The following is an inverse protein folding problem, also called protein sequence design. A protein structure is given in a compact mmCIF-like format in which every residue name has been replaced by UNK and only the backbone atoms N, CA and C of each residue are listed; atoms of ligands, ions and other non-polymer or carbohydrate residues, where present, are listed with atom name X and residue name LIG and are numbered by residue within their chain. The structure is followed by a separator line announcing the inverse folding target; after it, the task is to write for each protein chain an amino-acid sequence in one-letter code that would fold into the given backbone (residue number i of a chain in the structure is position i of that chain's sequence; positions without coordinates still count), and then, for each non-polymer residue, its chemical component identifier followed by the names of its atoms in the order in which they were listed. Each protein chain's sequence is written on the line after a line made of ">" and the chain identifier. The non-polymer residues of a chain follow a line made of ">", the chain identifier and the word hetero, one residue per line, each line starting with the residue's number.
data_IF_979411469849
#
_entry.id   IF_979411469849
#
_cell.length_a   1.000
_cell.length_b   1.000
_cell.length_c   1.000
_cell.angle_alpha   90.00
_cell.angle_beta   90.00
_cell.angle_gamma   90.00
#
_symmetry.space_group_name_H-M   'P 1'
#
loop_
_entity.id
_entity.type
_entity.pdbx_description
1 polymer ?
#
# COMPACT_ATOMS: atom_id res chain seq x y z
N UNK A 1 -63.20 26.21 -4.51
CA UNK A 1 -62.57 26.49 -5.52
C UNK A 1 -61.00 26.29 -4.82
N UNK A 2 -59.98 24.92 -4.76
CA UNK A 2 -59.16 25.09 -4.06
C UNK A 2 -57.72 25.00 -4.82
N UNK A 3 -57.22 25.85 -5.23
CA UNK A 3 -55.44 26.43 -5.92
C UNK A 3 -55.16 25.46 -5.29
N UNK A 4 -54.36 24.41 -6.01
CA UNK A 4 -53.02 23.88 -5.93
C UNK A 4 -52.33 24.70 -6.35
N UNK A 5 -51.32 24.87 -5.53
CA UNK A 5 -49.89 25.39 -6.01
C UNK A 5 -48.54 24.83 -5.87
N UNK A 6 -48.50 24.45 -7.71
CA UNK A 6 -47.44 23.45 -8.14
C UNK A 6 -46.20 23.92 -7.44
N UNK A 7 -45.56 23.63 -6.25
CA UNK A 7 -43.95 24.24 -5.92
C UNK A 7 -43.28 23.42 -6.53
N UNK A 8 -42.80 23.53 -8.11
CA UNK A 8 -41.18 23.50 -8.60
C UNK A 8 -39.80 22.95 -7.96
N UNK A 9 -40.04 21.93 -7.65
CA UNK A 9 -38.40 21.36 -6.82
C UNK A 9 -37.25 21.48 -8.28
N UNK A 10 -36.70 22.54 -7.77
CA UNK A 10 -35.34 22.49 -8.70
C UNK A 10 -34.78 21.69 -8.31
N UNK A 11 -34.52 20.40 -8.91
CA UNK A 11 -33.26 19.74 -8.80
C UNK A 11 -32.35 20.24 -9.41
N UNK A 12 -31.50 21.03 -8.57
CA UNK A 12 -29.46 20.72 -9.21
C UNK A 12 -28.85 19.96 -8.93
N UNK A 13 -28.89 19.32 -9.84
CA UNK A 13 -27.71 18.48 -10.02
C UNK A 13 -25.97 18.66 -9.60
N UNK A 14 -26.02 19.14 -8.83
CA UNK A 14 -24.46 18.89 -8.81
C UNK A 14 -23.07 17.87 -9.42
N UNK A 15 -23.06 17.82 -10.33
CA UNK A 15 -22.16 17.04 -11.05
C UNK A 15 -20.85 17.26 -10.39
N UNK A 16 -20.66 16.99 -9.22
CA UNK A 16 -19.51 16.53 -8.44
C UNK A 16 -18.37 15.44 -9.48
N UNK A 17 -17.60 16.50 -9.94
CA UNK A 17 -16.66 15.86 -10.68
C UNK A 17 -15.88 15.12 -9.42
N UNK A 18 -16.48 13.64 -9.84
CA UNK A 18 -16.06 12.40 -9.12
C UNK A 18 -14.15 12.67 -9.53
N UNK A 19 -13.17 12.70 -8.65
CA UNK A 19 -11.64 12.69 -8.45
C UNK A 19 -11.89 11.71 -8.83
N UNK A 20 -11.29 10.81 -9.52
CA UNK A 20 -10.94 9.70 -9.50
C UNK A 20 -9.90 9.18 -8.15
N UNK A 21 -10.56 8.76 -7.21
CA UNK A 21 -9.61 8.61 -5.79
C UNK A 21 -9.15 6.98 -6.03
N UNK A 22 -8.06 6.95 -6.28
CA UNK A 22 -6.84 5.23 -6.21
C UNK A 22 -7.66 4.96 -5.56
N UNK A 23 -7.94 3.88 -6.22
CA UNK A 23 -9.08 2.45 -6.09
C UNK A 23 -8.09 1.51 -5.97
N UNK A 24 -7.87 1.22 -3.98
CA UNK A 24 -6.85 -0.28 -4.36
C UNK A 24 -7.62 -1.59 -4.93
N UNK A 25 -9.19 -1.23 -5.47
CA UNK A 25 -9.28 -2.78 -6.43
C UNK A 25 -8.88 -2.60 -7.93
N UNK A 26 -8.16 -1.84 -8.39
CA UNK A 26 -8.16 -1.47 -9.92
C UNK A 26 -7.16 -2.09 -10.24
N UNK A 27 -6.87 -2.78 -11.74
CA UNK A 27 -5.78 -2.90 -11.78
C UNK A 27 -4.72 -1.86 -12.10
N UNK A 28 -3.56 -2.14 -11.77
CA UNK A 28 -2.24 -1.22 -11.88
C UNK A 28 -0.94 -1.47 -12.50
N UNK A 29 -0.04 -0.83 -12.89
CA UNK A 29 1.41 -1.26 -12.99
C UNK A 29 2.18 -1.78 -12.03
N UNK A 30 2.03 -0.92 -10.60
CA UNK A 30 3.08 -1.88 -9.82
C UNK A 30 1.62 -2.18 -8.20
N UNK A 31 1.91 -3.05 -7.42
CA UNK A 31 1.28 -3.73 -6.46
C UNK A 31 2.43 -3.51 -5.56
N UNK A 32 1.81 -3.16 -4.01
CA UNK A 32 2.89 -3.24 -2.91
C UNK A 32 2.12 -4.00 -1.72
N UNK A 33 2.79 -4.81 -1.48
CA UNK A 33 2.75 -5.63 -0.06
C UNK A 33 2.48 -5.30 0.72
N UNK A 34 2.21 -5.11 1.83
CA UNK A 34 2.59 -4.30 3.11
C UNK A 34 3.50 -5.30 4.30
N UNK A 35 2.76 -6.82 4.25
CA UNK A 35 3.38 -7.84 4.93
C UNK A 35 4.10 -8.82 4.43
N UNK A 36 5.40 -8.99 4.19
CA UNK A 36 5.77 -10.21 4.26
C UNK A 36 6.08 -11.14 5.43
N UNK A 37 5.99 -12.40 5.82
CA UNK A 37 6.33 -12.91 6.76
C UNK A 37 6.66 -14.43 6.80
N UNK A 38 7.92 -14.31 5.86
CA UNK A 38 7.93 -16.10 5.85
C UNK A 38 9.09 -16.79 6.74
N UNK A 39 8.99 -16.22 7.90
CA UNK A 39 9.54 -17.44 9.21
C UNK A 39 8.99 -18.75 9.48
N UNK A 40 9.15 -19.59 8.19
CA UNK A 40 8.57 -20.48 7.82
C UNK A 40 8.41 -21.28 9.84
N UNK A 41 9.95 -21.32 9.68
CA UNK A 41 10.55 -22.12 11.24
C UNK A 41 9.77 -21.67 12.72
N UNK A 42 9.33 -20.43 12.48
CA UNK A 42 8.10 -20.12 13.61
C UNK A 42 6.43 -20.24 13.06
N UNK A 43 6.06 -20.86 12.54
CA UNK A 43 4.83 -20.88 12.07
C UNK A 43 4.65 -19.70 11.07
N UNK A 44 5.56 -18.90 10.76
CA UNK A 44 4.37 -17.73 10.04
C UNK A 44 5.20 -17.99 8.54
N UNK A 45 3.77 -17.59 7.34
CA UNK A 45 4.16 -17.68 6.12
C UNK A 45 2.76 -16.50 5.23
N UNK A 46 3.87 -16.18 4.48
CA UNK A 46 2.77 -14.93 3.47
C UNK A 46 3.03 -15.43 2.06
N UNK A 47 1.55 -15.74 1.70
CA UNK A 47 0.83 -16.92 0.43
C UNK A 47 1.05 -15.14 -0.41
N UNK A 48 1.38 -15.06 -1.54
CA UNK A 48 1.45 -13.55 -2.40
C UNK A 48 0.55 -14.17 -3.58
N UNK A 49 -0.56 -13.66 -4.24
CA UNK A 49 -0.59 -14.04 -5.96
C UNK A 49 -0.99 -12.68 -6.23
N UNK A 50 -0.46 -12.48 -7.48
CA UNK A 50 -0.66 -11.63 -8.60
C UNK A 50 -1.06 -12.17 -10.05
N UNK A 51 -1.94 -11.36 -10.41
CA UNK A 51 -3.22 -11.94 -11.67
C UNK A 51 -2.93 -10.73 -12.77
N UNK A 52 -2.35 -11.42 -14.04
CA UNK A 52 -2.12 -10.36 -15.11
C UNK A 52 -3.96 -10.13 -15.63
N UNK A 53 -4.48 -9.50 -15.45
CA UNK A 53 -5.90 -9.29 -16.28
C UNK A 53 -5.96 -8.72 -17.66
N UNK A 54 -4.97 -8.42 -18.02
CA UNK A 54 -4.96 -8.20 -19.59
C UNK A 54 -5.50 -9.54 -20.68
N UNK A 55 -6.32 -9.12 -21.47
CA UNK A 55 -7.07 -10.50 -22.43
C UNK A 55 -6.43 -10.43 -23.72
N UNK A 56 -5.45 -9.50 -24.14
CA UNK A 56 -5.13 -9.46 -25.39
C UNK A 56 -4.01 -10.62 -25.68
N UNK A 57 -4.25 -11.71 -26.84
CA UNK A 57 -3.93 -13.37 -26.72
C UNK A 57 -3.21 -12.71 -28.49
N UNK A 58 -2.79 -11.56 -29.10
CA UNK A 58 -2.94 -11.51 -30.35
C UNK A 58 -1.13 -11.92 -30.23
N UNK A 59 -0.64 -12.76 -30.78
CA UNK A 59 0.77 -12.87 -30.99
C UNK A 59 1.78 -11.96 -31.36
N UNK A 60 2.57 -11.24 -30.63
CA UNK A 60 3.48 -10.33 -31.58
C UNK A 60 4.41 -11.24 -32.20
N UNK A 61 4.74 -11.15 -33.52
CA UNK A 61 5.82 -11.71 -34.65
C UNK A 61 6.96 -11.45 -34.15
N UNK A 62 7.67 -10.28 -33.54
CA UNK A 62 8.93 -9.41 -32.99
C UNK A 62 9.40 -10.87 -31.55
N UNK A 63 8.48 -10.87 -30.91
CA UNK A 63 8.84 -11.35 -29.24
C UNK A 63 7.94 -12.95 -29.39
N UNK A 64 7.83 -13.35 -30.35
CA UNK A 64 6.48 -14.89 -30.04
C UNK A 64 5.82 -15.20 -29.08
N UNK A 65 5.45 -13.77 -28.20
CA UNK A 65 4.54 -14.11 -27.07
C UNK A 65 3.27 -13.40 -27.50
N UNK A 66 2.49 -13.38 -26.52
CA UNK A 66 0.94 -12.50 -26.57
C UNK A 66 1.23 -11.15 -25.94
N UNK A 67 0.75 -9.97 -27.02
CA UNK A 67 0.96 -8.87 -26.53
C UNK A 67 0.76 -8.39 -25.34
N UNK A 68 -0.57 -8.90 -24.81
CA UNK A 68 -0.62 -8.74 -23.10
C UNK A 68 0.24 -9.89 -22.27
N UNK A 69 1.31 -9.85 -22.65
CA UNK A 69 2.16 -10.57 -21.86
C UNK A 69 3.45 -9.85 -20.99
N UNK A 70 3.45 -10.12 -19.75
CA UNK A 70 4.27 -9.22 -18.91
C UNK A 70 5.21 -9.76 -17.85
N UNK A 71 6.51 -9.05 -17.98
CA UNK A 71 7.25 -9.40 -16.84
C UNK A 71 6.88 -8.80 -15.81
N UNK A 72 6.55 -9.12 -14.37
CA UNK A 72 6.76 -8.72 -13.16
C UNK A 72 7.70 -8.89 -12.78
N UNK A 73 8.37 -7.87 -12.09
CA UNK A 73 9.84 -8.10 -11.06
C UNK A 73 9.46 -8.17 -9.72
N UNK A 74 9.22 -8.95 -9.10
CA UNK A 74 9.30 -9.33 -7.26
C UNK A 74 10.63 -8.64 -6.51
N UNK A 75 9.69 -7.74 -5.91
CA UNK A 75 11.25 -6.98 -5.42
C UNK A 75 10.88 -7.05 -3.74
N UNK A 76 11.30 -8.10 -3.16
CA UNK A 76 11.14 -8.42 -1.63
C UNK A 76 11.98 -7.32 -0.72
N UNK A 77 11.73 -6.66 -0.24
CA UNK A 77 12.26 -5.80 0.67
C UNK A 77 12.45 -5.84 2.24
N UNK A 78 13.63 -5.87 2.61
CA UNK A 78 13.53 -6.32 4.33
C UNK A 78 13.28 -4.91 5.22
N UNK A 79 12.51 -5.21 6.04
CA UNK A 79 11.83 -4.32 6.95
C UNK A 79 12.80 -3.84 7.92
N UNK A 80 13.76 -4.19 8.24
CA UNK A 80 15.05 -3.88 9.08
C UNK A 80 15.74 -3.26 8.40
N UNK A 81 15.85 -3.76 7.13
CA UNK A 81 16.99 -2.71 6.32
C UNK A 81 16.85 -2.54 5.24
N UNK A 82 16.13 -1.73 4.19
CA UNK A 82 14.91 -0.85 3.05
C UNK A 82 16.28 -1.49 1.88
N UNK A 83 17.60 -1.25 2.53
CA UNK A 83 18.35 -0.87 1.26
C UNK A 83 18.85 -2.94 0.85
N UNK A 84 18.47 -3.93 1.50
CA UNK A 84 18.41 -5.45 1.46
C UNK A 84 17.34 -5.42 0.77
N UNK A 85 17.38 -5.68 -0.32
CA UNK A 85 16.22 -6.43 -1.46
C UNK A 85 16.56 -7.79 -1.98
N UNK A 86 16.22 -8.96 -2.38
CA UNK A 86 16.17 -9.35 -3.44
C UNK A 86 15.02 -9.20 -4.69
N UNK A 87 15.39 -9.29 -5.89
CA UNK A 87 14.78 -9.18 -6.55
C UNK A 87 14.69 -10.75 -7.27
N UNK A 88 13.08 -11.00 -8.39
CA UNK A 88 13.05 -11.58 -8.84
C UNK A 88 12.13 -11.42 -9.95
N UNK A 89 12.27 -12.03 -11.29
CA UNK A 89 11.38 -12.11 -12.36
C UNK A 89 10.63 -12.90 -13.18
N UNK A 90 9.35 -12.63 -12.83
CA UNK A 90 8.49 -13.68 -13.28
C UNK A 90 7.68 -13.37 -14.53
N UNK A 91 6.98 -14.07 -15.09
CA UNK A 91 6.41 -13.88 -16.66
C UNK A 91 5.09 -14.36 -16.56
N UNK A 92 3.73 -13.49 -16.85
CA UNK A 92 2.28 -13.46 -16.89
C UNK A 92 2.36 -13.25 -18.32
N UNK A 93 1.34 -14.62 -18.70
CA UNK A 93 1.08 -14.42 -19.89
C UNK A 93 -0.97 -13.81 -19.76
N UNK A 94 -1.47 -13.61 -20.93
CA UNK A 94 -2.74 -12.90 -20.93
C UNK A 94 -3.95 -13.76 -19.70
N UNK A 95 -4.66 -13.65 -19.19
CA UNK A 95 -5.19 -13.91 -17.68
C UNK A 95 -4.64 -15.04 -16.56
N UNK A 96 -3.72 -14.88 -16.82
CA UNK A 96 -2.46 -15.77 -15.60
C UNK A 96 -2.38 -15.00 -14.31
N UNK A 97 -2.55 -16.07 -13.69
CA UNK A 97 -1.80 -16.09 -12.39
C UNK A 97 -0.76 -16.33 -11.46
N UNK A 98 -0.07 -15.78 -11.02
CA UNK A 98 1.05 -16.65 -10.00
C UNK A 98 0.63 -16.68 -8.68
N UNK A 99 0.60 -17.77 -8.35
CA UNK A 99 0.82 -18.07 -6.88
C UNK A 99 1.90 -18.30 -5.95
N UNK A 100 2.64 -17.75 -4.94
CA UNK A 100 3.70 -18.30 -4.13
C UNK A 100 3.79 -18.36 -3.04
N UNK A 101 4.23 -19.05 -2.31
CA UNK A 101 4.86 -19.23 -0.64
C UNK A 101 5.99 -18.14 -0.79
N UNK A 102 5.47 -16.89 -0.02
CA UNK A 102 6.86 -16.18 -0.33
C UNK A 102 8.22 -16.55 0.03
N UNK A 103 8.45 -17.51 1.32
CA UNK A 103 9.91 -17.94 2.37
C UNK A 103 10.27 -18.81 1.40
N UNK A 104 9.21 -19.39 0.06
CA UNK A 104 10.13 -20.70 -0.90
C UNK A 104 10.22 -19.33 -1.99
N UNK A 105 9.27 -18.57 -2.30
CA UNK A 105 10.11 -17.95 -3.60
C UNK A 105 10.84 -16.78 -3.41
N UNK A 106 11.33 -16.17 -2.16
CA UNK A 106 12.24 -15.97 -1.41
C UNK A 106 13.16 -16.22 -0.25
N UNK A 107 13.66 -16.89 -0.21
CA UNK A 107 14.30 -16.99 1.12
C UNK A 107 15.04 -16.31 2.16
N UNK A 108 15.54 -15.34 1.02
CA UNK A 108 16.21 -14.14 2.16
C UNK A 108 15.98 -13.41 2.86
N UNK A 109 15.01 -12.66 2.49
CA UNK A 109 13.83 -11.59 3.24
C UNK A 109 12.66 -12.45 4.18
N UNK A 110 12.67 -12.56 5.66
CA UNK A 110 11.96 -13.19 6.27
C UNK A 110 10.79 -12.20 6.55
N UNK A 111 10.80 -10.84 6.87
CA UNK A 111 10.06 -9.97 7.30
C UNK A 111 10.40 -8.55 6.66
N UNK A 112 9.12 -7.94 5.94
CA UNK A 112 9.43 -6.75 5.82
C UNK A 112 8.15 -6.71 4.49
N UNK A 113 8.33 -6.42 3.44
CA UNK A 113 6.93 -5.89 2.45
C UNK A 113 7.86 -6.46 1.05
N UNK A 114 7.00 -5.99 -0.02
CA UNK A 114 7.15 -6.71 -1.48
C UNK A 114 6.36 -5.94 -2.11
N UNK A 115 7.27 -5.26 -3.55
CA UNK A 115 6.92 -4.48 -4.41
C UNK A 115 6.81 -5.24 -5.75
N UNK A 116 6.02 -5.23 -6.40
CA UNK A 116 5.88 -6.22 -8.15
C UNK A 116 5.50 -4.99 -8.94
N UNK A 117 6.75 -5.08 -9.97
CA UNK A 117 6.69 -4.21 -11.07
C UNK A 117 6.69 -5.00 -11.93
N UNK A 118 5.90 -3.71 -13.14
CA UNK A 118 5.49 -4.36 -14.64
C UNK A 118 6.78 -4.11 -15.13
N UNK A 119 7.09 -4.93 -15.92
CA UNK A 119 8.43 -4.60 -17.10
C UNK A 119 8.18 -5.08 -18.08
N UNK A 120 8.58 -4.86 -19.67
CA UNK A 120 8.78 -5.62 -20.68
C UNK A 120 9.41 -6.89 -20.69
N UNK A 121 9.18 -8.16 -20.92
CA UNK A 121 9.91 -9.47 -20.89
C UNK A 121 10.44 -9.64 -22.16
N UNK A 122 11.34 -8.40 -22.51
CA UNK A 122 12.11 -8.78 -24.01
C UNK A 122 13.52 -7.68 -23.34
N UNK A 123 13.35 -6.89 -22.89
CA UNK A 123 13.98 -5.94 -21.94
C UNK A 123 14.52 -5.09 -20.44
N UNK A 124 13.43 -5.69 -19.89
CA UNK A 124 13.44 -5.52 -18.60
C UNK A 124 12.88 -3.87 -18.38
N UNK A 125 12.60 -2.99 -19.23
CA UNK A 125 12.09 -1.80 -19.20
C UNK A 125 10.66 -1.42 -18.61
N UNK A 126 10.44 -0.41 -17.42
CA UNK A 126 9.39 -0.09 -16.87
C UNK A 126 8.22 -0.22 -18.07
N UNK A 127 6.91 -0.39 -17.91
CA UNK A 127 5.97 0.00 -18.82
C UNK A 127 4.64 0.34 -18.04
N UNK A 128 3.65 0.89 -18.68
CA UNK A 128 2.92 1.33 -18.48
C UNK A 128 1.86 0.09 -18.78
N UNK A 129 1.27 -0.92 -17.43
CA UNK A 129 0.61 -1.97 -18.16
C UNK A 129 0.04 -2.31 -16.74
N UNK A 130 -1.48 -1.05 -16.56
CA UNK A 130 -2.46 -0.87 -15.90
C UNK A 130 -3.22 -2.28 -16.16
N UNK A 131 -2.69 -3.47 -15.44
CA UNK A 131 -3.58 -4.58 -15.69
C UNK A 131 -3.26 -5.73 -14.58
N UNK A 132 -2.33 -5.39 -13.28
CA UNK A 132 -2.24 -6.14 -12.37
C UNK A 132 -3.33 -6.00 -11.57
N UNK A 133 -3.19 -7.14 -10.62
CA UNK A 133 -4.09 -7.16 -9.37
C UNK A 133 -3.29 -8.31 -8.39
N UNK A 134 -3.58 -7.70 -7.48
CA UNK A 134 -3.10 -9.16 -6.38
C UNK A 134 -3.26 -8.74 -4.81
N UNK A 135 -3.24 -10.03 -4.18
CA UNK A 135 -3.99 -10.12 -2.75
C UNK A 135 -2.27 -11.14 -1.75
N UNK A 136 -2.18 -10.40 -0.82
CA UNK A 136 -1.50 -11.57 0.07
C UNK A 136 -2.35 -12.41 1.29
N UNK A 137 -2.31 -13.49 1.67
CA UNK A 137 -2.30 -14.52 2.70
C UNK A 137 -1.46 -14.24 3.63
N UNK A 138 -1.54 -13.51 5.10
CA UNK A 138 -0.81 -13.56 6.25
C UNK A 138 -1.15 -14.98 7.04
N UNK A 139 -0.02 -16.21 7.07
CA UNK A 139 -0.47 -16.89 7.63
C UNK A 139 0.14 -17.24 9.34
N UNK A 140 -0.61 -17.49 10.40
CA UNK A 140 0.05 -17.65 11.54
C UNK A 140 -0.15 -19.42 12.40
N UNK A 141 0.65 -20.18 11.66
CA UNK A 141 -0.04 -21.34 12.19
C UNK A 141 0.17 -21.78 14.01
N UNK A 142 0.89 -20.91 14.63
CA UNK A 142 0.85 -21.43 15.79
C UNK A 142 -0.32 -20.30 16.55
N UNK A 143 -0.87 -19.14 15.86
CA UNK A 143 -2.31 -18.38 16.22
C UNK A 143 -3.24 -18.99 15.84
N UNK A 144 -3.28 -20.35 15.02
CA UNK A 144 -4.05 -20.83 14.09
C UNK A 144 -4.73 -19.66 13.34
N UNK A 145 -4.48 -19.05 12.48
CA UNK A 145 -5.23 -17.68 12.03
C UNK A 145 -5.00 -17.31 10.61
N UNK A 146 -5.39 -16.95 9.88
CA UNK A 146 -4.98 -16.22 8.59
C UNK A 146 -5.49 -15.15 8.12
N UNK A 147 -4.87 -13.79 7.34
CA UNK A 147 -5.51 -12.50 7.47
C UNK A 147 -5.22 -12.54 5.89
N UNK A 148 -6.23 -11.59 5.39
CA UNK A 148 -6.00 -11.64 3.48
C UNK A 148 -6.33 -9.89 3.45
N UNK A 149 -5.31 -9.52 2.69
CA UNK A 149 -5.22 -8.28 2.42
C UNK A 149 -4.46 -8.03 1.20
N UNK A 150 -5.66 -6.73 0.13
CA UNK A 150 -5.31 -6.72 -0.89
C UNK A 150 -3.95 -6.21 -0.97
N UNK A 151 -3.44 -6.59 -2.24
CA UNK A 151 -2.63 -5.64 -2.81
C UNK A 151 -2.87 -3.82 -2.79
N UNK A 152 -1.88 -3.04 -2.55
CA UNK A 152 -1.82 -1.82 -2.77
C UNK A 152 -1.55 -1.19 -4.03
N UNK A 153 -2.31 -0.93 -5.17
CA UNK A 153 -1.99 -0.77 -7.10
C UNK A 153 -1.46 1.11 -7.14
N UNK A 154 -0.95 0.92 -7.66
CA UNK A 154 -0.62 2.36 -8.64
C UNK A 154 -0.01 1.91 -9.99
N UNK A 155 -1.22 2.96 -10.32
CA UNK A 155 -1.32 3.20 -11.98
C UNK A 155 0.38 3.82 -12.52
N UNK A 156 0.69 3.41 -13.64
CA UNK A 156 1.09 4.49 -14.76
C UNK A 156 1.00 4.78 -15.22
N UNK A 157 1.36 6.14 -15.26
CA UNK A 157 0.76 7.24 -16.01
C UNK A 157 1.02 7.94 -17.26
N UNK A 158 2.70 8.05 -16.97
CA UNK A 158 3.48 8.50 -18.17
C UNK A 158 2.92 7.21 -19.66
N UNK A 159 2.44 7.97 -20.57
CA UNK A 159 2.98 7.20 -21.83
C UNK A 159 3.99 7.31 -23.08
N UNK A 160 5.21 7.02 -22.71
CA UNK A 160 6.01 6.94 -23.41
C UNK A 160 6.03 6.17 -24.60
N UNK A 161 7.36 6.07 -25.57
CA UNK A 161 7.30 5.07 -26.72
C UNK A 161 6.60 3.55 -26.59
N UNK A 162 5.73 3.33 -27.64
CA UNK A 162 5.76 1.68 -27.71
C UNK A 162 6.90 0.93 -27.20
N UNK A 163 6.73 -0.38 -26.23
CA UNK A 163 7.74 -1.35 -26.13
C UNK A 163 7.79 -2.61 -26.79
N UNK A 164 8.25 -3.11 -26.65
CA UNK A 164 8.10 -4.67 -27.74
C UNK A 164 7.20 -5.62 -27.29
N UNK A 165 6.32 -5.42 -26.16
CA UNK A 165 5.11 -6.02 -25.86
C UNK A 165 3.86 -5.38 -26.05
N UNK A 166 4.25 -4.65 -26.65
CA UNK A 166 2.90 -3.48 -26.71
C UNK A 166 2.09 -2.49 -26.11
N UNK A 167 3.25 -2.46 -24.77
CA UNK A 167 2.84 -1.56 -23.76
C UNK A 167 3.74 -0.50 -23.82
N UNK A 168 2.91 0.89 -23.46
CA UNK A 168 4.32 2.32 -23.01
C UNK A 168 5.03 2.23 -22.38
N UNK A 169 6.10 2.68 -22.76
CA UNK A 169 6.84 3.10 -21.63
C UNK A 169 7.04 3.57 -20.47
N UNK A 170 7.26 3.47 -19.13
CA UNK A 170 6.43 4.28 -18.25
C UNK A 170 7.49 5.09 -17.63
N UNK A 171 8.76 4.13 -17.62
CA UNK A 171 9.60 5.20 -17.23
C UNK A 171 10.32 6.67 -18.00
N UNK A 172 10.18 7.67 -17.61
CA UNK A 172 9.84 8.92 -18.18
C UNK A 172 11.65 9.64 -18.74
N UNK A 173 11.91 9.66 -17.46
CA UNK A 173 13.86 10.17 -17.76
C UNK A 173 14.49 8.80 -17.95
N UNK A 174 14.52 7.90 -17.68
CA UNK A 174 15.42 6.69 -18.63
C UNK A 174 15.98 6.03 -17.28
N UNK A 175 15.50 6.71 -16.35
CA UNK A 175 16.80 6.07 -14.94
C UNK A 175 16.43 4.63 -14.18
N UNK A 176 15.38 4.22 -15.02
CA UNK A 176 15.05 2.76 -14.51
C UNK A 176 14.40 2.47 -12.98
N UNK A 177 13.84 3.09 -12.38
CA UNK A 177 13.14 3.54 -11.26
C UNK A 177 11.84 4.05 -11.61
N UNK A 178 10.55 3.18 -10.86
CA UNK A 178 9.32 3.56 -11.02
C UNK A 178 9.10 5.28 -9.48
N UNK A 179 8.93 5.92 -10.15
CA UNK A 179 8.71 7.33 -9.67
C UNK A 179 7.32 7.85 -9.43
N UNK A 180 6.60 7.44 -7.96
CA UNK A 180 5.89 7.61 -7.40
C UNK A 180 5.34 9.33 -7.30
N UNK A 181 5.65 9.67 -7.99
CA UNK A 181 5.60 11.39 -8.00
C UNK A 181 4.03 12.20 -8.95
N UNK A 182 3.33 11.03 -9.32
CA UNK A 182 1.87 11.85 -10.37
C UNK A 182 2.56 11.96 -11.62
N UNK A 183 3.60 11.62 -11.78
CA UNK A 183 3.92 11.80 -13.58
C UNK A 183 4.39 10.62 -13.87
N UNK A 184 4.96 10.03 -13.83
CA UNK A 184 5.04 8.10 -14.19
C UNK A 184 4.29 7.17 -13.25
N UNK A 185 3.77 7.28 -12.07
CA UNK A 185 2.76 6.28 -11.41
C UNK A 185 2.33 7.48 -10.37
N UNK A 186 1.24 6.90 -9.88
CA UNK A 186 0.07 7.77 -8.75
C UNK A 186 1.24 8.00 -7.54
N UNK A 187 0.81 9.08 -7.01
CA UNK A 187 1.63 9.44 -5.76
C UNK A 187 1.24 8.58 -4.76
N UNK A 188 2.20 8.74 -4.04
CA UNK A 188 1.72 7.79 -2.81
C UNK A 188 1.29 8.81 -1.48
N UNK A 189 -0.01 8.46 -0.75
CA UNK A 189 -0.34 9.43 0.06
C UNK A 189 0.41 9.37 0.98
N UNK A 190 -0.09 11.02 1.55
CA UNK A 190 0.70 11.55 2.65
C UNK A 190 -0.30 11.22 4.28
N UNK A 191 -1.96 11.07 3.75
CA UNK A 191 -2.73 11.34 4.55
C UNK A 191 -3.66 9.78 4.29
N UNK A 192 -3.81 9.24 5.59
CA UNK A 192 -4.71 7.88 5.64
C UNK A 192 -5.19 7.47 6.94
N UNK A 193 -6.56 7.07 6.97
CA UNK A 193 -7.49 6.53 7.46
C UNK A 193 -7.54 5.64 8.23
N UNK A 194 -7.64 5.32 9.31
CA UNK A 194 -8.00 4.00 10.02
C UNK A 194 -9.60 4.36 10.17
N UNK A 195 -10.79 3.77 9.41
CA UNK A 195 -12.38 3.83 9.37
C UNK A 195 -12.41 3.09 10.69
N UNK A 196 -11.60 2.20 11.22
CA UNK A 196 -12.58 1.74 12.60
C UNK A 196 -11.42 1.20 13.21
N UNK A 197 -11.14 1.08 14.78
CA UNK A 197 -10.56 0.20 15.50
C UNK A 197 -11.40 0.30 16.55
N UNK A 198 -11.64 -1.02 17.03
CA UNK A 198 -11.59 -1.55 18.31
C UNK A 198 -10.78 -1.00 19.86
N UNK A 199 -11.04 -0.48 20.80
CA UNK A 199 -10.20 -0.57 22.21
C UNK A 199 -9.76 -1.95 22.13
N UNK A 200 -8.12 -1.77 22.27
CA UNK A 200 -7.23 -2.44 23.09
C UNK A 200 -7.74 -3.40 24.35
N UNK A 201 -7.96 -4.55 24.90
CA UNK A 201 -8.16 -4.84 25.72
C UNK A 201 -7.44 -6.71 25.56
N UNK A 202 -8.20 -7.79 26.43
CA UNK A 202 -7.91 -8.81 26.59
C UNK A 202 -8.43 -10.05 25.78
N UNK A 203 -9.57 -9.12 25.00
CA UNK A 203 -10.36 -9.82 24.20
C UNK A 203 -9.93 -9.75 22.63
N UNK A 204 -9.14 -8.29 22.48
CA UNK A 204 -9.25 -7.61 21.36
C UNK A 204 -7.85 -6.69 21.06
N UNK A 205 -7.00 -7.21 20.19
CA UNK A 205 -5.56 -6.80 19.27
C UNK A 205 -5.79 -6.11 18.44
N UNK A 206 -5.00 -5.16 17.42
CA UNK A 206 -4.49 -4.71 16.43
C UNK A 206 -2.89 -4.25 16.07
N UNK A 207 -2.73 -4.17 15.11
CA UNK A 207 -1.63 -4.03 14.93
C UNK A 207 -1.92 -2.88 13.43
N UNK A 208 -1.46 -2.08 13.24
CA UNK A 208 -0.65 -0.89 12.30
C UNK A 208 0.38 -1.56 11.15
N UNK A 209 0.70 -1.65 10.52
CA UNK A 209 1.84 -1.32 8.99
C UNK A 209 2.07 -0.42 8.35
N UNK A 210 3.11 0.20 8.30
CA UNK A 210 3.71 1.10 7.74
C UNK A 210 4.60 0.87 7.03
N UNK A 211 4.61 1.27 5.76
CA UNK A 211 5.60 1.56 4.59
C UNK A 211 6.14 2.57 4.24
N UNK A 212 7.45 3.67 3.92
CA UNK A 212 7.41 4.37 3.48
C UNK A 212 8.66 4.23 2.53
N UNK A 213 8.52 4.46 1.45
CA UNK A 213 9.66 4.28 -0.11
C UNK A 213 11.09 5.45 0.00
N UNK A 214 11.52 5.91 1.75
CA UNK A 214 12.39 6.77 2.17
C UNK A 214 13.65 5.88 2.12
N UNK A 215 14.52 6.38 1.81
CA UNK A 215 15.93 5.66 2.06
C UNK A 215 16.10 5.35 3.60
N UNK A 216 17.11 4.19 3.92
CA UNK A 216 17.29 3.66 4.99
C UNK A 216 18.00 4.43 5.98
N UNK A 217 18.41 5.80 6.82
CA UNK A 217 18.68 7.15 6.59
C UNK A 217 17.72 7.96 7.12
N UNK A 218 16.27 7.46 6.53
CA UNK A 218 15.44 8.47 7.07
C UNK A 218 14.22 7.59 7.95
N UNK A 219 14.18 8.67 9.24
CA UNK A 219 13.30 8.10 10.53
C UNK A 219 11.93 8.88 10.09
N UNK A 220 11.14 8.51 9.57
CA UNK A 220 9.36 8.85 9.25
C UNK A 220 9.21 9.22 10.49
N UNK A 221 8.24 10.28 10.34
CA UNK A 221 7.31 10.58 11.59
C UNK A 221 5.72 10.23 11.08
N UNK A 222 5.29 9.64 11.98
CA UNK A 222 3.84 9.85 11.81
C UNK A 222 2.62 10.30 12.84
N UNK A 223 1.94 11.15 12.49
CA UNK A 223 0.76 11.74 13.43
C UNK A 223 -0.44 11.35 13.56
N UNK A 224 -0.88 10.91 14.56
CA UNK A 224 -2.41 10.36 15.05
C UNK A 224 -2.88 11.48 15.53
N UNK A 225 -4.01 11.36 14.52
CA UNK A 225 -5.25 12.07 15.41
C UNK A 225 -6.44 11.08 15.75
N UNK A 226 -6.63 10.57 16.96
CA UNK A 226 -7.47 9.47 17.30
C UNK A 226 -8.76 10.23 17.90
N UNK A 227 -9.61 9.13 17.48
CA UNK A 227 -11.48 9.87 17.64
C UNK A 227 -12.17 8.85 18.15
N UNK A 228 -12.82 8.80 19.75
CA UNK A 228 -13.64 7.56 19.99
C UNK A 228 -15.03 8.03 19.76
N UNK A 229 -15.80 7.32 20.34
CA UNK A 229 -17.17 7.56 20.20
C UNK A 229 -17.43 8.35 20.71
N UNK A 230 -17.49 9.42 21.79
CA UNK A 230 -17.61 10.24 21.81
C UNK A 230 -17.28 11.49 21.50
N UNK A 231 -16.37 11.55 20.14
CA UNK A 231 -15.81 12.65 19.23
C UNK A 231 -14.46 13.29 20.23
N UNK A 232 -13.97 12.70 21.39
CA UNK A 232 -13.24 13.28 22.28
C UNK A 232 -11.96 12.99 21.28
N UNK A 233 -10.90 13.75 21.22
CA UNK A 233 -9.66 13.67 20.41
C UNK A 233 -8.25 13.91 20.90
N UNK A 234 -7.63 12.82 20.84
CA UNK A 234 -6.24 12.38 21.42
C UNK A 234 -5.18 12.53 19.97
N UNK A 235 -3.63 13.49 20.28
CA UNK A 235 -3.01 13.19 19.30
C UNK A 235 -2.12 12.05 19.91
N UNK A 236 -1.06 11.60 18.79
CA UNK A 236 0.04 10.78 19.35
C UNK A 236 1.04 10.98 17.92
N UNK A 237 1.86 10.74 18.14
CA UNK A 237 3.32 10.76 16.76
C UNK A 237 3.94 9.27 17.15
N UNK A 238 4.35 8.99 15.88
CA UNK A 238 5.38 7.52 16.16
C UNK A 238 6.38 7.80 15.02
N UNK A 239 7.31 6.99 15.34
CA UNK A 239 8.55 7.27 14.34
C UNK A 239 8.83 5.66 14.30
N UNK A 240 9.15 5.66 12.81
CA UNK A 240 9.76 4.49 11.73
C UNK A 240 10.67 4.44 10.93
N UNK A 241 11.08 3.63 10.25
CA UNK A 241 12.28 3.38 9.43
C UNK A 241 11.77 2.73 8.22
N UNK A 242 11.35 2.98 6.90
CA UNK A 242 11.18 2.34 5.76
C UNK A 242 9.82 1.24 6.47
N UNK A 243 9.91 0.24 7.34
CA UNK A 243 8.71 -0.33 7.20
C UNK A 243 9.21 -0.94 8.81
N UNK A 244 7.60 -1.34 9.39
CA UNK A 244 7.22 -1.27 11.00
C UNK A 244 5.59 -2.01 10.74
N UNK A 245 5.65 -3.17 11.90
CA UNK A 245 4.50 -3.80 12.04
C UNK A 245 4.30 -3.30 13.49
N UNK A 246 3.80 -2.75 14.06
CA UNK A 246 3.47 -2.54 15.44
C UNK A 246 2.21 -2.45 16.13
N UNK A 247 1.54 -2.74 17.37
CA UNK A 247 0.28 -3.29 17.83
C UNK A 247 0.27 -1.86 18.52
N UNK A 248 -1.39 -1.60 17.96
CA UNK A 248 -1.90 -0.51 18.58
C UNK A 248 -1.58 0.55 20.15
N UNK A 249 -1.08 -0.22 20.71
CA UNK A 249 -0.58 -0.16 22.39
C UNK A 249 0.77 0.36 22.01
N UNK A 250 2.06 -0.48 21.32
CA UNK A 250 2.83 0.34 20.97
C UNK A 250 2.59 1.99 20.20
N UNK A 251 2.11 2.02 19.75
CA UNK A 251 1.76 3.38 19.91
C UNK A 251 1.74 4.52 20.66
N UNK A 252 0.37 4.04 21.34
CA UNK A 252 -0.27 4.85 22.53
C UNK A 252 -1.27 4.21 23.47
N UNK A 253 -1.04 4.17 24.40
CA UNK A 253 -1.99 3.39 25.85
C UNK A 253 -3.62 4.19 25.30
N UNK A 254 -3.72 5.17 25.13
CA UNK A 254 -5.01 5.58 24.52
C UNK A 254 -5.72 4.64 23.57
N UNK A 255 -5.29 3.54 23.30
CA UNK A 255 -6.12 2.39 22.26
C UNK A 255 -6.39 1.45 23.49
N UNK A 256 -6.20 1.58 24.37
CA UNK A 256 -6.56 0.65 25.72
C UNK A 256 -7.74 1.75 26.56
N UNK A 257 -7.68 2.71 26.44
CA UNK A 257 -8.63 3.29 27.44
C UNK A 257 -9.25 4.62 26.16
N UNK A 258 -10.38 4.47 25.46
CA UNK A 258 -11.02 5.21 24.78
C UNK A 258 -11.94 6.19 25.90
N UNK A 259 -11.99 6.65 27.08
CA UNK A 259 -12.94 6.92 28.04
C UNK A 259 -13.99 6.48 28.55
N UNK A 260 -14.67 5.70 27.53
CA UNK A 260 -16.10 5.28 28.03
C UNK A 260 -16.31 4.13 29.19
N UNK A 261 -17.43 4.29 29.71
CA UNK A 261 -18.17 3.34 31.08
C UNK A 261 -17.17 1.82 30.31
N UNK A 262 -17.15 1.15 32.23
CA UNK A 262 -16.42 0.49 31.81
C UNK A 262 -16.79 -1.41 31.64
N UNK A 263 -18.09 -1.00 31.05
CA UNK A 263 -18.42 -2.40 30.47
C UNK A 263 -19.19 -2.20 29.19
N UNK A 264 -18.74 -1.23 27.87
CA UNK A 264 -19.20 -1.04 27.06
C UNK A 264 -17.79 -1.32 26.32
N UNK A 265 -17.39 -1.93 24.90
CA UNK A 265 -17.05 -2.29 24.35
C UNK A 265 -16.69 -1.09 23.50
N UNK A 266 -15.52 0.33 23.62
CA UNK A 266 -15.27 1.23 22.89
C UNK A 266 -14.64 1.05 20.98
N UNK A 267 -15.21 1.54 20.94
CA UNK A 267 -14.48 2.44 18.87
C UNK A 267 -14.34 3.10 18.13
N UNK A 268 -13.34 3.40 17.87
CA UNK A 268 -13.16 4.77 17.76
C UNK A 268 -12.49 4.65 16.11
N UNK A 269 -11.72 5.72 15.37
CA UNK A 269 -11.31 5.91 14.47
C UNK A 269 -10.17 6.70 14.52
N UNK A 270 -9.23 7.09 13.52
CA UNK A 270 -7.64 7.57 13.19
C UNK A 270 -7.72 8.59 11.82
N UNK A 271 -7.28 9.97 11.84
CA UNK A 271 -6.85 10.18 10.90
C UNK A 271 -4.87 10.40 11.34
N UNK A 272 -4.50 9.64 10.27
CA UNK A 272 -2.83 9.65 10.27
C UNK A 272 -2.54 10.09 9.36
N UNK A 273 -1.29 11.52 9.82
CA UNK A 273 -0.68 12.24 8.81
C UNK A 273 0.69 11.33 8.98
N UNK A 274 1.21 11.71 7.49
CA UNK A 274 2.71 11.05 7.12
C UNK A 274 2.88 12.90 7.80
N UNK A 275 4.35 12.50 8.44
CA UNK A 275 5.00 14.05 9.23
C UNK A 275 5.90 13.67 8.95
N UNK A 276 7.27 14.76 9.34
CA UNK A 276 8.38 15.21 8.96
C UNK A 276 9.19 13.85 8.99
N UNK A 277 9.80 13.75 7.69
CA UNK A 277 11.03 12.58 7.69
C UNK A 277 12.54 12.84 7.95
N UNK A 278 12.78 12.81 8.84
CA UNK A 278 14.51 12.76 9.31
C UNK A 278 15.48 12.69 8.62
N UNK A 279 16.56 12.88 7.57
CA UNK A 279 17.20 11.83 7.39
C UNK A 279 18.33 12.28 8.97
N UNK A 280 18.66 10.84 9.17
CA UNK A 280 19.69 10.69 10.97
C UNK A 280 21.58 11.16 10.41
N UNK A 281 21.51 11.04 9.01
CA UNK A 281 22.73 11.45 8.57
C UNK A 281 23.54 12.88 8.34
N UNK A 282 22.63 13.64 7.38
CA UNK A 282 22.97 14.68 6.80
C UNK A 282 21.74 15.93 7.44
N UNK A 283 20.78 15.48 8.53
CA UNK A 283 19.77 15.76 9.30
C UNK A 283 18.64 17.02 8.22
N UNK A 284 18.64 16.45 6.44
CA UNK A 284 17.40 17.00 5.98
C UNK A 284 16.48 16.36 5.71
N UNK A 285 15.53 17.48 5.80
CA UNK A 285 14.12 17.06 6.12
C UNK A 285 12.66 17.08 4.84
N UNK A 286 12.34 15.82 5.10
CA UNK A 286 11.27 15.66 4.00
C UNK A 286 10.00 16.26 4.56
N UNK A 287 9.01 17.37 4.97
CA UNK A 287 7.71 17.61 5.23
C UNK A 287 6.32 17.05 4.79
N UNK A 288 5.77 16.25 5.26
CA UNK A 288 4.69 15.68 4.75
C UNK A 288 4.76 13.68 4.29
N UNK A 289 6.05 13.34 5.34
CA UNK A 289 6.33 12.25 3.97
C UNK A 289 5.05 11.35 3.83
N UNK A 290 5.39 11.03 2.59
CA UNK A 290 4.45 9.67 2.20
C UNK A 290 4.38 8.56 3.00
N UNK A 291 3.25 7.82 2.75
CA UNK A 291 3.23 6.79 4.00
C UNK A 291 2.27 5.67 3.46
N UNK A 292 2.16 4.78 3.10
CA UNK A 292 1.56 3.66 3.02
C UNK A 292 0.52 2.61 4.43
N UNK A 293 -0.18 2.26 4.50
CA UNK A 293 -0.24 1.20 5.70
C UNK A 293 -1.49 0.11 5.40
N UNK A 294 -1.44 -0.66 6.28
CA UNK A 294 -2.44 -1.03 6.74
C UNK A 294 -2.66 -1.92 8.42
N UNK A 295 -4.11 -2.34 8.43
CA UNK A 295 -4.44 -2.71 9.18
C UNK A 295 -4.79 -4.37 9.74
N UNK A 296 -4.45 -5.03 10.69
CA UNK A 296 -4.69 -6.61 11.55
C UNK A 296 -5.72 -6.26 12.72
N UNK A 297 -6.57 -6.68 12.87
CA UNK A 297 -7.44 -7.21 14.14
C UNK A 297 -7.53 -8.12 14.20
N UNK A 298 -7.61 -8.71 15.63
CA UNK A 298 -8.07 -10.26 16.03
C UNK A 298 -8.58 -9.97 16.96
N UNK A 299 -9.72 -11.02 17.54
CA UNK A 299 -10.43 -11.36 18.56
C UNK A 299 -9.73 -12.55 19.62
N UNK A 300 -9.03 -12.45 20.48
CA UNK A 300 -8.41 -13.76 21.39
C UNK A 300 -9.12 -14.41 21.47
N UNK A 301 -10.05 -14.54 21.64
CA UNK A 301 -11.07 -16.18 22.75
C UNK A 301 -11.12 -16.82 21.59
N UNK A 302 -11.33 -15.84 20.25
CA UNK A 302 -11.60 -16.89 19.20
C UNK A 302 -10.31 -17.25 17.90
N UNK A 303 -9.70 -18.36 18.27
CA UNK A 303 -8.79 -18.72 16.86
C UNK A 303 -9.32 -18.74 15.63
N UNK A 304 -8.59 -18.55 14.82
CA UNK A 304 -8.81 -17.92 13.51
C UNK A 304 -9.96 -16.78 12.90
N UNK A 305 -10.42 -15.99 14.03
CA UNK A 305 -10.82 -14.66 13.87
C UNK A 305 -10.07 -13.83 13.57
N UNK A 306 -9.53 -13.16 12.59
CA UNK A 306 -8.72 -12.33 12.18
C UNK A 306 -8.96 -11.68 11.24
N UNK A 307 -9.12 -9.79 11.12
CA UNK A 307 -9.09 -8.91 9.83
C UNK A 307 -8.01 -8.31 9.89
N UNK A 308 -7.85 -7.96 8.28
CA UNK A 308 -6.89 -7.35 7.77
C UNK A 308 -7.29 -6.64 6.27
N UNK A 309 -7.20 -5.50 6.54
CA UNK A 309 -7.34 -4.88 5.10
C UNK A 309 -6.27 -3.40 5.27
N UNK A 310 -6.50 -2.61 3.83
CA UNK A 310 -5.57 -1.52 3.68
C UNK A 310 -6.06 -0.27 4.53
N UNK A 311 -4.98 0.90 4.72
CA UNK A 311 -5.81 2.21 5.17
C UNK A 311 -6.35 2.53 4.16
N UNK A 312 -7.50 3.28 4.65
CA UNK A 312 -8.40 4.48 3.63
C UNK A 312 -7.20 5.59 3.28
N UNK A 313 -7.40 6.33 2.15
CA UNK A 313 -6.60 7.11 2.13
C UNK A 313 -7.16 8.35 1.52
N UNK A 314 -7.29 9.60 1.69
CA UNK A 314 -7.75 10.89 0.74
C UNK A 314 -6.82 10.84 -0.34
N UNK A 315 -8.04 11.27 -1.37
CA UNK A 315 -7.43 11.69 -2.82
C UNK A 315 -7.35 13.24 -2.46
N UNK A 316 -7.16 13.52 -1.49
CA UNK A 316 -6.89 14.78 -1.51
C UNK A 316 -4.88 15.08 -1.01
N UNK A 317 -4.46 14.75 -2.24
CA UNK A 317 -2.76 15.11 -2.10
C UNK A 317 -2.66 16.47 -2.16
N UNK A 318 -2.62 16.68 -0.74
CA UNK A 318 -1.64 18.14 -0.41
C UNK A 318 -0.52 18.68 -1.57
N UNK A 319 -1.61 19.53 -2.38
CA UNK A 319 -0.28 19.99 -3.47
C UNK A 319 0.79 20.79 -3.49
N UNK A 320 1.27 21.15 -2.24
CA UNK A 320 2.35 22.00 -1.84
C UNK A 320 3.46 21.59 -0.96
N UNK A 321 3.69 20.36 -0.84
CA UNK A 321 4.77 19.48 0.12
C UNK A 321 5.89 18.87 -0.42
N UNK A 322 5.58 18.39 -1.80
CA UNK A 322 6.89 17.80 -2.06
C UNK A 322 7.63 18.63 -2.95
N UNK A 323 9.34 18.76 -1.54
CA UNK A 323 10.22 20.15 -2.32
C UNK A 323 10.58 19.16 -3.96
N UNK A 324 11.00 20.15 -4.65
CA UNK A 324 11.38 20.34 -6.22
C UNK A 324 12.49 19.11 -5.89
N UNK A 325 12.57 18.55 -6.46
CA UNK A 325 13.86 17.04 -6.15
C UNK A 325 13.63 16.10 -5.48
N UNK A 326 12.78 15.55 -4.96
CA UNK A 326 12.42 14.54 -4.18
C UNK A 326 11.58 13.81 -4.94
N UNK A 327 11.90 12.84 -4.86
CA UNK A 327 11.05 11.84 -5.73
C UNK A 327 10.94 10.34 -5.21
N UNK A 328 9.65 10.01 -4.08
CA UNK A 328 9.44 8.43 -3.81
C UNK A 328 9.70 7.68 -5.17
N UNK A 329 10.66 7.07 -5.19
CA UNK A 329 11.10 5.79 -6.14
C UNK A 329 11.17 4.90 -5.75
N UNK A 330 11.44 3.66 -6.81
CA UNK A 330 11.91 2.26 -6.79
C UNK A 330 12.47 1.87 -7.34
N UNK A 331 13.52 1.03 -7.53
CA UNK A 331 14.44 1.03 -6.22
C UNK A 331 15.22 2.32 -5.71
N UNK A 332 15.60 2.74 -4.62
CA UNK A 332 15.77 3.62 -4.20
C UNK A 332 17.09 4.18 -4.62
N UNK A 333 17.29 5.51 -4.59
CA UNK A 333 18.78 6.01 -5.50
C UNK A 333 19.89 5.90 -4.10
N UNK A 334 20.88 5.25 -4.40
CA UNK A 334 22.14 5.51 -3.84
C UNK A 334 22.14 7.37 -3.93
N UNK A 335 21.78 7.93 -3.17
CA UNK A 335 21.88 9.05 -3.22
C UNK A 335 23.21 9.47 -1.98
N UNK A 336 24.46 9.95 -2.61
CA UNK A 336 25.93 10.26 -1.84
C UNK A 336 25.47 11.17 -0.52
#
# INVERSE_FOLDING_TARGET
>A
MRKFSLVGAALVALVGSAMAQPNFDTPSSVLIYPIVDSRLGQGMGTVISVTNTNRNRVINTNTNLPTGTVQVRYWYVKGTDPWTFTDIPELLTPNDILTVLAGNHNPEVELGFLIVIAEDPTNDALINFNYLIGDEIVIDVAGARTTNINAMGFKALYEGPEQPNGADLADRDGDGRAEFNGDEYERFPDLLYLSSFFEQSATMEGDLTFVALLGRDYRVGVNFLIYDNEEDQFSRNFFFVCWTRVALLGISSVFDSLGGSANEEQVGWCRIDGGDAVNILTGRVIFDAPILGAKTQRVLPYAGLEFGGLLHHSGENREESTPSGWVNQFPPSELP
#
